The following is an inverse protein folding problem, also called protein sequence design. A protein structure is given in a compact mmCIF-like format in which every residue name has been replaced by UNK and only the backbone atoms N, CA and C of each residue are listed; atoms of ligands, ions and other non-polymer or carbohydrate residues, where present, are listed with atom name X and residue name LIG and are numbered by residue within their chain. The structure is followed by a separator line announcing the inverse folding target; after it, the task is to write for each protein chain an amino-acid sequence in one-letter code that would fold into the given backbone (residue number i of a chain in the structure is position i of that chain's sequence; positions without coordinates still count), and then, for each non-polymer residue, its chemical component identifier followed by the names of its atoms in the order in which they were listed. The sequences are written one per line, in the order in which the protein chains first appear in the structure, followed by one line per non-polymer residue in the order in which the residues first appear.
data_IF_471734576855
#
_entry.id   IF_471734576855
#
_cell.length_a   1.000
_cell.length_b   1.000
_cell.length_c   1.000
_cell.angle_alpha   90.00
_cell.angle_beta   90.00
_cell.angle_gamma   90.00
#
_symmetry.space_group_name_H-M   'P 1'
#
loop_
_entity.id
_entity.type
_entity.pdbx_description
1 polymer ?
#
# COMPACT_ATOMS: atom_id res chain seq x y z
N UNK A 1 -49.86 1.80 38.23
CA UNK A 1 -51.40 1.40 38.01
C UNK A 1 -51.78 2.17 36.67
N UNK A 2 -52.01 1.45 35.75
CA UNK A 2 -53.29 2.07 34.24
C UNK A 2 -53.54 0.75 33.38
N UNK A 3 -54.54 0.42 33.43
CA UNK A 3 -55.16 -0.92 32.78
C UNK A 3 -55.08 -0.76 30.82
N UNK A 4 -54.64 -1.98 30.25
CA UNK A 4 -55.51 -2.54 29.29
C UNK A 4 -55.92 -1.85 28.17
N UNK A 5 -55.40 -1.53 27.34
CA UNK A 5 -56.24 -2.66 25.68
C UNK A 5 -55.62 -3.24 25.12
N UNK A 6 -56.31 -4.42 24.68
CA UNK A 6 -56.33 -5.25 23.58
C UNK A 6 -56.84 -5.48 22.51
N UNK A 7 -56.38 -5.78 21.02
CA UNK A 7 -57.51 -6.13 20.20
C UNK A 7 -56.47 -7.61 19.24
N UNK A 8 -57.42 -8.16 19.27
CA UNK A 8 -57.06 -9.88 18.64
C UNK A 8 -57.09 -9.43 17.61
N UNK A 9 -56.18 -10.43 16.44
CA UNK A 9 -56.34 -10.66 14.93
C UNK A 9 -56.80 -12.08 15.08
N UNK A 10 -57.21 -12.27 13.55
CA UNK A 10 -58.21 -13.71 13.76
C UNK A 10 -57.59 -15.18 13.86
N UNK A 11 -58.29 -16.04 14.43
CA UNK A 11 -57.66 -17.60 13.89
C UNK A 11 -57.63 -18.24 12.10
N UNK A 12 -57.20 -19.17 11.66
CA UNK A 12 -56.87 -19.62 10.26
C UNK A 12 -57.65 -21.41 11.04
N UNK A 13 -58.46 -21.28 10.25
CA UNK A 13 -59.41 -22.94 10.59
C UNK A 13 -58.90 -24.01 9.30
N UNK A 14 -58.27 -25.07 9.41
CA UNK A 14 -58.13 -25.92 8.57
C UNK A 14 -58.23 -27.34 9.31
N UNK A 15 -59.47 -27.64 9.25
CA UNK A 15 -60.00 -29.18 9.60
C UNK A 15 -60.60 -29.46 8.55
N UNK A 16 -60.40 -31.26 7.55
CA UNK A 16 -60.31 -32.06 7.53
C UNK A 16 -59.57 -33.02 5.94
N UNK A 17 -59.50 -34.15 6.63
CA UNK A 17 -59.36 -34.88 6.55
C UNK A 17 -59.42 -36.25 7.10
N UNK A 18 -60.36 -37.08 7.15
CA UNK A 18 -60.64 -38.63 8.20
C UNK A 18 -59.91 -39.46 7.79
N UNK A 19 -59.44 -40.18 8.78
CA UNK A 19 -58.57 -41.46 8.46
C UNK A 19 -59.60 -42.92 8.76
N UNK A 20 -59.41 -44.18 8.30
CA UNK A 20 -60.25 -44.93 8.55
C UNK A 20 -59.95 -46.22 7.47
N UNK A 21 -59.44 -47.79 7.74
CA UNK A 21 -59.12 -48.82 6.91
C UNK A 21 -59.91 -49.69 6.16
N UNK A 22 -59.24 -51.25 6.21
CA UNK A 22 -59.62 -52.62 6.13
C UNK A 22 -60.18 -53.17 4.86
N UNK A 23 -59.73 -53.84 3.88
CA UNK A 23 -59.30 -55.49 4.28
C UNK A 23 -59.30 -56.74 3.00
N UNK A 24 -59.03 -57.50 3.19
CA UNK A 24 -58.47 -58.46 2.62
C UNK A 24 -60.21 -59.40 1.55
N UNK A 25 -59.90 -60.48 0.88
CA UNK A 25 -59.01 -61.39 0.12
C UNK A 25 -59.88 -62.15 -0.91
N UNK A 26 -59.27 -63.05 -1.64
CA UNK A 26 -58.67 -64.31 -2.79
C UNK A 26 -59.66 -64.56 -3.92
N UNK A 27 -58.45 -65.24 -4.28
CA UNK A 27 -58.59 -66.13 -5.87
C UNK A 27 -59.49 -66.15 -7.10
N UNK A 28 -59.45 -66.61 -8.18
CA UNK A 28 -58.67 -67.96 -8.67
C UNK A 28 -58.82 -67.90 -9.99
N UNK A 29 -57.46 -68.63 -10.99
CA UNK A 29 -58.13 -68.92 -12.59
C UNK A 29 -57.01 -68.96 -13.25
N UNK A 30 -56.81 -70.33 -14.10
CA UNK A 30 -55.57 -70.44 -15.15
C UNK A 30 -56.20 -71.75 -15.71
N UNK A 31 -55.88 -72.32 -17.15
CA UNK A 31 -55.00 -71.34 -17.88
C UNK A 31 -55.83 -71.80 -19.58
N UNK A 32 -54.93 -71.73 -20.82
CA UNK A 32 -54.06 -72.85 -20.87
C UNK A 32 -52.87 -72.59 -22.40
N UNK A 33 -51.92 -73.54 -22.25
CA UNK A 33 -50.89 -73.63 -23.13
C UNK A 33 -50.79 -73.95 -24.61
N UNK A 34 -49.59 -73.06 -25.24
CA UNK A 34 -49.24 -73.75 -26.47
C UNK A 34 -48.03 -73.08 -26.67
N UNK A 35 -46.66 -73.77 -26.89
CA UNK A 35 -45.64 -74.00 -27.49
C UNK A 35 -44.70 -73.05 -28.65
N UNK A 36 -43.74 -72.84 -28.28
CA UNK A 36 -42.17 -72.98 -28.54
C UNK A 36 -41.64 -72.82 -30.09
N UNK A 37 -40.89 -71.68 -30.16
CA UNK A 37 -39.58 -71.80 -31.16
C UNK A 37 -38.41 -70.92 -30.81
N UNK A 38 -37.23 -71.73 -31.30
CA UNK A 38 -35.84 -71.03 -30.90
C UNK A 38 -36.12 -70.79 -32.32
N UNK A 39 -34.70 -69.87 -33.22
CA UNK A 39 -33.44 -69.77 -32.79
C UNK A 39 -33.04 -68.25 -33.15
N UNK A 40 -31.78 -68.25 -32.89
CA UNK A 40 -29.84 -68.12 -33.08
C UNK A 40 -29.49 -67.50 -32.32
N UNK A 41 -28.27 -67.94 -31.74
CA UNK A 41 -27.21 -66.99 -30.49
C UNK A 41 -26.27 -66.64 -31.39
N UNK A 42 -25.62 -65.22 -31.82
CA UNK A 42 -24.38 -64.97 -32.54
C UNK A 42 -23.48 -65.35 -31.20
N UNK A 43 -21.74 -65.86 -32.12
CA UNK A 43 -20.69 -66.60 -30.81
C UNK A 43 -20.55 -65.68 -29.47
N UNK A 44 -20.18 -66.73 -28.59
CA UNK A 44 -18.95 -66.40 -27.76
C UNK A 44 -17.79 -65.99 -27.56
N UNK A 45 -17.48 -64.63 -27.91
CA UNK A 45 -15.66 -64.60 -27.89
C UNK A 45 -15.38 -64.84 -25.86
N UNK A 46 -14.60 -65.66 -26.02
CA UNK A 46 -14.36 -65.80 -24.30
C UNK A 46 -13.34 -64.40 -23.67
N UNK A 47 -14.37 -63.89 -22.38
CA UNK A 47 -13.95 -63.33 -21.40
C UNK A 47 -14.88 -63.27 -20.35
N UNK A 48 -14.66 -63.64 -19.16
CA UNK A 48 -15.44 -63.95 -17.82
C UNK A 48 -16.23 -62.97 -17.62
N UNK A 49 -18.14 -63.09 -17.60
CA UNK A 49 -18.95 -62.33 -17.13
C UNK A 49 -18.37 -61.29 -15.83
N UNK A 50 -17.63 -61.96 -14.84
CA UNK A 50 -17.31 -60.90 -13.50
C UNK A 50 -15.93 -60.20 -13.94
N UNK A 51 -14.84 -60.17 -15.19
CA UNK A 51 -14.17 -59.24 -15.46
C UNK A 51 -14.82 -58.06 -16.20
N UNK A 52 -15.58 -58.50 -16.95
CA UNK A 52 -16.26 -56.87 -17.92
C UNK A 52 -17.10 -56.25 -16.67
N UNK A 53 -17.41 -56.90 -15.60
CA UNK A 53 -18.56 -55.69 -14.99
C UNK A 53 -17.68 -55.20 -13.96
N UNK A 54 -16.44 -55.73 -13.27
CA UNK A 54 -15.22 -55.46 -12.57
C UNK A 54 -14.70 -54.39 -12.94
N UNK A 55 -14.36 -54.31 -14.58
CA UNK A 55 -13.99 -53.64 -15.59
C UNK A 55 -14.82 -52.29 -15.70
N UNK A 56 -15.80 -52.10 -15.91
CA UNK A 56 -16.63 -51.18 -15.76
C UNK A 56 -16.95 -50.63 -14.52
N UNK A 57 -17.50 -51.08 -13.18
CA UNK A 57 -17.41 -50.85 -12.13
C UNK A 57 -16.15 -50.02 -11.82
N UNK A 58 -14.96 -50.18 -11.99
CA UNK A 58 -13.71 -49.58 -11.61
C UNK A 58 -13.13 -48.15 -12.68
N UNK A 59 -13.95 -48.43 -14.11
CA UNK A 59 -13.69 -47.45 -14.85
C UNK A 59 -14.94 -46.61 -14.19
N UNK A 60 -15.80 -46.47 -13.96
CA UNK A 60 -16.97 -45.85 -13.41
C UNK A 60 -16.85 -45.14 -12.09
N UNK A 61 -15.71 -45.86 -10.73
CA UNK A 61 -15.28 -46.05 -10.27
C UNK A 61 -14.24 -44.21 -10.78
N UNK A 62 -13.37 -44.28 -11.57
CA UNK A 62 -12.21 -43.66 -11.95
C UNK A 62 -12.47 -42.66 -12.53
N UNK A 63 -13.60 -43.04 -13.44
CA UNK A 63 -14.39 -41.18 -13.57
C UNK A 63 -14.90 -40.40 -13.15
N UNK A 64 -15.61 -41.35 -11.73
CA UNK A 64 -16.18 -40.40 -10.72
C UNK A 64 -14.73 -39.70 -9.85
N UNK A 65 -14.00 -40.27 -9.62
CA UNK A 65 -12.88 -39.62 -9.32
C UNK A 65 -12.45 -38.69 -9.87
N UNK A 66 -11.91 -38.77 -11.27
CA UNK A 66 -11.74 -37.98 -12.29
C UNK A 66 -12.55 -36.35 -11.93
N UNK A 67 -13.74 -36.57 -12.15
CA UNK A 67 -14.71 -35.75 -12.13
C UNK A 67 -14.76 -34.77 -10.82
N UNK A 68 -14.64 -35.60 -9.42
CA UNK A 68 -14.86 -35.20 -8.11
C UNK A 68 -13.80 -34.14 -8.28
N UNK A 69 -12.59 -34.84 -8.82
CA UNK A 69 -11.24 -33.78 -8.42
C UNK A 69 -11.21 -32.41 -9.76
N UNK A 70 -12.17 -32.84 -10.91
CA UNK A 70 -12.30 -32.06 -11.41
C UNK A 70 -13.10 -30.73 -11.32
N UNK A 71 -14.26 -31.02 -10.50
CA UNK A 71 -14.83 -30.09 -9.98
C UNK A 71 -14.13 -29.17 -8.62
N UNK A 72 -13.71 -30.35 -7.85
CA UNK A 72 -12.45 -29.80 -6.71
C UNK A 72 -11.65 -28.25 -7.28
N UNK A 73 -10.80 -28.77 -8.91
CA UNK A 73 -10.09 -27.83 -9.38
C UNK A 73 -10.30 -26.64 -10.07
N UNK A 74 -12.55 -26.95 -10.29
CA UNK A 74 -13.04 -25.23 -10.62
C UNK A 74 -13.12 -25.00 -9.26
N UNK A 75 -13.47 -25.38 -8.05
CA UNK A 75 -13.70 -24.50 -6.84
C UNK A 75 -12.53 -24.16 -6.41
N UNK A 76 -11.24 -24.54 -6.38
CA UNK A 76 -10.21 -24.27 -5.47
C UNK A 76 -9.79 -22.60 -6.94
N UNK A 77 -9.94 -23.00 -8.05
CA UNK A 77 -9.37 -21.80 -9.18
C UNK A 77 -10.22 -20.83 -8.56
N UNK A 78 -11.84 -20.78 -8.65
CA UNK A 78 -12.62 -19.81 -8.68
C UNK A 78 -12.99 -18.97 -6.90
N UNK A 79 -12.11 -19.85 -6.02
CA UNK A 79 -11.62 -19.58 -4.45
C UNK A 79 -10.49 -18.37 -4.99
N UNK A 80 -9.45 -19.04 -5.33
CA UNK A 80 -8.33 -18.64 -5.62
C UNK A 80 -8.24 -16.69 -6.40
N UNK A 81 -9.70 -17.09 -7.09
CA UNK A 81 -9.58 -15.73 -8.21
C UNK A 81 -10.42 -15.19 -7.12
N UNK A 82 -11.71 -14.67 -6.13
CA UNK A 82 -11.94 -14.04 -5.24
C UNK A 82 -10.76 -13.34 -4.61
N UNK A 83 -9.98 -13.80 -4.01
CA UNK A 83 -9.45 -13.70 -3.13
C UNK A 83 -8.50 -12.68 -4.23
N UNK A 84 -7.86 -12.49 -4.83
CA UNK A 84 -7.60 -12.26 -6.31
C UNK A 84 -8.04 -11.09 -6.58
N UNK A 85 -9.11 -11.19 -6.91
CA UNK A 85 -9.78 -9.72 -7.35
C UNK A 85 -10.00 -8.61 -6.14
N UNK A 86 -10.57 -9.67 -5.03
CA UNK A 86 -10.63 -9.08 -3.58
C UNK A 86 -8.90 -7.75 -3.37
N UNK A 87 -8.34 -8.46 -3.73
CA UNK A 87 -7.06 -8.04 -3.11
C UNK A 87 -6.38 -6.87 -4.00
N UNK A 88 -6.73 -7.35 -5.29
CA UNK A 88 -6.45 -6.08 -6.79
C UNK A 88 -7.96 -4.98 -6.30
N UNK A 89 -8.42 -5.17 -5.99
CA UNK A 89 -9.53 -4.10 -5.34
C UNK A 89 -9.05 -3.31 -4.09
N UNK A 90 -8.83 -4.00 -2.88
CA UNK A 90 -7.91 -3.40 -2.03
C UNK A 90 -6.51 -2.66 -2.90
N UNK A 91 -6.08 -3.45 -3.58
CA UNK A 91 -4.81 -2.50 -3.89
C UNK A 91 -4.91 -1.12 -4.66
N UNK A 92 -6.32 -1.04 -5.18
CA UNK A 92 -6.49 0.29 -5.86
C UNK A 92 -6.75 1.08 -4.68
N UNK A 93 -7.55 0.54 -3.96
CA UNK A 93 -8.10 1.36 -2.63
C UNK A 93 -6.61 2.09 -1.79
N UNK A 94 -5.53 1.25 -1.47
CA UNK A 94 -4.14 1.53 -0.66
C UNK A 94 -3.50 2.79 -1.77
N UNK A 95 -3.51 2.06 -3.16
CA UNK A 95 -2.65 3.02 -3.91
C UNK A 95 -3.23 4.43 -3.72
N UNK A 96 -4.42 4.46 -4.45
CA UNK A 96 -5.44 6.11 -3.89
C UNK A 96 -4.88 6.90 -2.58
N UNK A 97 -5.29 6.13 -1.29
CA UNK A 97 -4.93 6.06 -0.19
C UNK A 97 -3.25 6.61 -0.22
N UNK A 98 -2.29 5.85 -0.66
CA UNK A 98 -1.15 5.91 0.00
C UNK A 98 -0.68 7.46 -1.20
N UNK A 99 -1.45 7.74 -2.36
CA UNK A 99 -0.86 9.34 -3.39
C UNK A 99 -1.40 10.28 -2.54
N UNK A 100 -2.35 10.20 -1.49
CA UNK A 100 -2.96 11.41 -0.57
C UNK A 100 -2.01 11.07 0.35
N UNK A 101 -1.37 10.48 1.34
CA UNK A 101 -0.60 10.90 1.63
C UNK A 101 0.60 11.53 1.42
N UNK A 102 1.18 10.98 0.55
CA UNK A 102 2.53 11.79 -0.53
C UNK A 102 1.85 13.07 -1.13
N UNK A 103 1.00 13.15 -1.40
CA UNK A 103 0.27 14.47 -1.78
C UNK A 103 -0.05 15.59 -0.27
N UNK A 104 -0.36 14.93 0.87
CA UNK A 104 0.21 15.61 1.81
C UNK A 104 1.64 15.72 2.40
N UNK A 105 2.50 15.50 1.70
CA UNK A 105 3.70 15.45 2.33
C UNK A 105 4.45 16.40 1.62
N UNK A 106 3.96 16.16 0.16
CA UNK A 106 4.26 17.35 -0.46
C UNK A 106 3.63 18.83 -0.51
N UNK A 107 2.45 18.77 -0.02
CA UNK A 107 1.56 20.29 0.35
C UNK A 107 2.65 20.49 1.72
N UNK A 108 2.68 19.94 2.60
CA UNK A 108 3.11 20.42 3.83
C UNK A 108 4.74 20.85 3.56
N UNK A 109 5.33 20.39 2.83
CA UNK A 109 6.48 20.82 2.43
C UNK A 109 6.77 21.93 1.27
N UNK A 110 5.61 22.42 0.67
CA UNK A 110 5.68 23.24 -0.45
C UNK A 110 6.13 24.39 0.00
N UNK A 111 7.79 24.73 -1.04
CA UNK A 111 8.21 25.70 -0.95
C UNK A 111 7.24 27.35 -1.19
N UNK A 112 7.16 27.93 0.13
CA UNK A 112 6.02 29.27 0.18
C UNK A 112 4.88 29.14 -0.04
N UNK A 113 4.47 28.34 0.28
CA UNK A 113 2.98 27.88 0.07
C UNK A 113 2.61 28.98 1.29
N UNK A 114 0.84 29.73 0.94
CA UNK A 114 0.32 30.55 1.80
C UNK A 114 -0.57 29.28 2.89
N UNK A 115 -0.51 29.66 4.21
CA UNK A 115 -1.59 29.42 5.30
C UNK A 115 -3.18 29.25 4.18
N UNK A 116 -3.21 30.19 4.30
CA UNK A 116 -4.49 29.89 2.65
C UNK A 116 -4.51 28.85 1.74
N UNK A 117 -3.87 28.63 1.16
CA UNK A 117 -3.79 27.81 0.14
C UNK A 117 -3.85 26.68 0.65
N UNK A 118 -2.65 26.34 1.48
CA UNK A 118 -2.45 25.38 2.53
C UNK A 118 -3.35 24.42 2.94
N UNK A 119 -4.75 25.42 3.60
CA UNK A 119 -6.08 24.94 4.05
C UNK A 119 -6.96 24.36 2.90
N UNK A 120 -7.06 25.26 1.60
CA UNK A 120 -7.66 24.77 0.59
C UNK A 120 -7.39 23.38 0.02
N UNK A 121 -6.02 23.19 -0.29
CA UNK A 121 -5.61 21.61 -0.60
C UNK A 121 -5.71 20.91 0.26
N UNK A 122 -5.44 21.17 1.88
CA UNK A 122 -5.83 19.94 2.92
C UNK A 122 -7.01 19.68 2.57
N UNK A 123 -8.09 20.66 2.60
CA UNK A 123 -9.78 20.18 2.55
C UNK A 123 -9.78 19.64 1.38
N UNK A 124 -8.97 19.42 0.22
CA UNK A 124 -9.18 18.53 -1.14
C UNK A 124 -8.87 16.98 -0.26
N UNK A 125 -7.63 16.81 -0.43
CA UNK A 125 -6.89 16.06 0.31
C UNK A 125 -7.84 15.13 1.73
N UNK A 126 -8.81 15.79 2.41
CA UNK A 126 -9.79 15.41 3.58
C UNK A 126 -10.73 14.71 2.58
N UNK A 127 -11.18 15.08 1.57
CA UNK A 127 -12.49 15.16 0.76
C UNK A 127 -11.92 13.59 -0.29
N UNK A 128 -10.70 13.95 -0.82
CA UNK A 128 -10.01 12.60 -1.57
C UNK A 128 -10.31 11.69 -0.53
N UNK A 129 -9.84 11.41 0.88
CA UNK A 129 -9.61 10.37 1.52
C UNK A 129 -10.55 9.75 2.34
N UNK A 130 -12.14 10.63 2.19
CA UNK A 130 -13.32 10.24 2.11
C UNK A 130 -13.82 9.35 1.07
N UNK A 131 -13.69 9.99 0.03
CA UNK A 131 -14.12 8.85 -0.74
C UNK A 131 -12.84 7.58 -1.10
N UNK A 132 -12.32 7.30 -0.30
CA UNK A 132 -11.73 5.97 -0.38
C UNK A 132 -11.93 5.39 0.51
N UNK A 133 -12.00 6.26 1.49
CA UNK A 133 -13.08 5.13 2.89
C UNK A 133 -14.47 4.80 2.02
N UNK A 134 -15.00 5.51 1.00
CA UNK A 134 -16.12 5.12 0.88
C UNK A 134 -16.31 3.54 -0.44
N UNK A 135 -14.93 3.56 -0.79
CA UNK A 135 -14.67 2.88 -1.98
C UNK A 135 -14.70 1.43 -1.50
N UNK A 136 -13.72 1.54 -0.22
CA UNK A 136 -13.35 0.97 0.41
C UNK A 136 -14.14 -0.27 1.30
N UNK A 137 -15.31 0.46 1.95
CA UNK A 137 -16.72 -0.26 2.50
C UNK A 137 -17.35 -0.50 1.64
N UNK A 138 -17.11 -0.20 0.24
CA UNK A 138 -18.29 -0.64 -1.14
C UNK A 138 -17.67 -2.06 -1.46
N UNK A 139 -16.73 -2.27 -0.90
CA UNK A 139 -15.91 -3.72 -1.50
C UNK A 139 -16.80 -4.83 -0.84
N UNK A 140 -16.60 -6.16 -1.32
CA UNK A 140 -16.85 -7.14 -1.27
C UNK A 140 -15.98 -8.14 -0.60
N UNK A 141 -15.49 -8.35 0.49
CA UNK A 141 -14.56 -9.46 1.42
C UNK A 141 -14.77 -10.43 1.24
N UNK A 142 -14.22 -11.29 0.57
CA UNK A 142 -14.19 -12.92 1.26
C UNK A 142 -14.54 -13.16 2.42
N UNK A 143 -15.67 -14.37 2.37
CA UNK A 143 -15.94 -14.13 3.79
C UNK A 143 -14.72 -14.60 5.30
N UNK A 144 -13.59 -14.98 5.05
CA UNK A 144 -12.44 -15.13 5.83
C UNK A 144 -12.11 -14.01 5.99
N UNK A 145 -11.97 -13.08 5.00
CA UNK A 145 -11.25 -11.78 5.76
C UNK A 145 -12.25 -10.33 5.89
N UNK A 146 -13.55 -10.76 6.14
CA UNK A 146 -14.53 -9.59 6.93
C UNK A 146 -13.94 -9.19 7.95
N UNK A 147 -13.28 -9.46 9.00
CA UNK A 147 -12.32 -9.10 9.89
C UNK A 147 -11.34 -7.88 9.96
N UNK A 148 -10.39 -9.03 8.41
CA UNK A 148 -9.10 -7.81 8.22
C UNK A 148 -9.66 -6.60 7.64
N UNK A 149 -11.04 -6.68 6.13
CA UNK A 149 -11.46 -6.10 5.68
C UNK A 149 -12.00 -4.82 6.62
N UNK A 150 -12.44 -5.47 7.94
CA UNK A 150 -12.95 -4.14 9.23
C UNK A 150 -12.28 -3.05 9.62
N UNK A 151 -10.88 -3.85 9.84
CA UNK A 151 -9.74 -3.54 9.79
C UNK A 151 -8.42 -2.77 8.65
N UNK A 152 -9.20 -2.89 7.42
CA UNK A 152 -8.51 -1.48 6.70
C UNK A 152 -9.74 -0.74 7.07
N UNK A 153 -10.86 -0.63 6.59
CA UNK A 153 -11.39 0.55 6.71
C UNK A 153 -11.20 1.91 8.11
N UNK A 154 -11.36 0.67 9.01
CA UNK A 154 -10.30 1.24 10.54
C UNK A 154 -9.40 2.76 10.39
N UNK A 155 -8.38 1.76 9.77
CA UNK A 155 -7.29 2.40 9.30
C UNK A 155 -7.54 3.94 8.30
N UNK A 156 -7.99 3.42 6.97
CA UNK A 156 -8.36 4.27 6.24
C UNK A 156 -9.10 5.44 7.01
N UNK A 157 -10.45 4.68 7.80
CA UNK A 157 -11.13 6.12 8.83
C UNK A 157 -10.11 6.91 9.64
N UNK A 158 -9.07 6.41 10.17
CA UNK A 158 -7.98 7.08 11.27
C UNK A 158 -7.07 8.42 10.41
N UNK A 159 -6.97 7.76 9.08
CA UNK A 159 -6.68 8.82 7.81
C UNK A 159 -7.21 10.31 7.88
N UNK A 160 -8.51 9.23 7.35
CA UNK A 160 -9.42 10.56 7.57
C UNK A 160 -9.29 11.79 8.80
N UNK A 161 -9.08 11.17 9.78
CA UNK A 161 -9.19 11.70 11.27
C UNK A 161 -8.04 12.68 11.76
N UNK A 162 -7.11 12.16 10.98
CA UNK A 162 -5.48 12.82 11.33
C UNK A 162 -5.58 13.76 10.35
N UNK A 163 -6.21 13.72 9.21
CA UNK A 163 -5.93 15.08 7.86
C UNK A 163 -7.24 16.34 8.34
N UNK A 164 -8.23 15.67 9.32
CA UNK A 164 -8.99 16.61 9.63
C UNK A 164 -8.91 17.50 11.01
N UNK A 165 -8.02 16.60 11.81
CA UNK A 165 -7.12 16.79 13.03
C UNK A 165 -6.45 18.16 12.19
N UNK A 166 -5.51 17.55 11.31
CA UNK A 166 -5.03 18.89 10.72
C UNK A 166 -5.57 19.82 10.19
N UNK A 167 -6.27 20.11 9.12
CA UNK A 167 -7.14 21.14 8.70
C UNK A 167 -7.91 21.84 10.32
N UNK A 168 -8.13 21.78 10.85
CA UNK A 168 -8.54 21.81 12.50
C UNK A 168 -7.83 22.76 13.07
N UNK A 169 -6.11 22.10 13.37
CA UNK A 169 -5.15 22.45 13.55
C UNK A 169 -4.73 23.98 12.87
N UNK A 170 -4.68 24.07 12.15
CA UNK A 170 -3.97 25.12 10.54
C UNK A 170 -5.30 26.05 10.94
N UNK A 171 -6.19 25.70 10.88
CA UNK A 171 -7.41 26.99 11.31
C UNK A 171 -6.89 27.20 12.97
N UNK A 172 -6.80 26.62 13.78
CA UNK A 172 -6.49 27.40 15.02
C UNK A 172 -4.56 28.11 15.70
N UNK A 173 -4.08 27.40 14.54
CA UNK A 173 -2.85 28.28 14.32
C UNK A 173 -2.30 29.66 14.95
N UNK A 174 -3.18 30.58 14.14
CA UNK A 174 -3.16 32.36 14.92
C UNK A 174 -3.92 32.39 16.35
N UNK A 175 -4.83 31.32 16.73
CA UNK A 175 -5.43 31.53 17.98
C UNK A 175 -4.45 30.84 19.14
N UNK A 176 -3.52 30.33 18.89
CA UNK A 176 -2.63 29.51 20.11
C UNK A 176 -1.60 30.54 20.34
N UNK A 177 -1.32 30.05 21.61
CA UNK A 177 -0.42 31.24 21.99
C UNK A 177 1.43 31.35 21.63
N UNK A 178 1.57 30.30 20.90
CA UNK A 178 2.96 30.19 20.83
C UNK A 178 2.79 29.26 19.25
N UNK A 179 3.68 29.21 18.56
CA UNK A 179 4.53 28.36 17.56
C UNK A 179 4.39 27.05 18.21
N UNK A 180 5.43 26.69 19.35
CA UNK A 180 5.69 25.66 20.14
C UNK A 180 3.96 24.85 20.92
N UNK A 181 3.05 25.68 21.13
CA UNK A 181 1.44 25.38 21.14
C UNK A 181 1.11 24.66 19.80
N UNK A 182 0.90 25.23 18.68
CA UNK A 182 0.81 24.80 17.37
C UNK A 182 1.32 23.63 16.82
N UNK A 183 2.63 23.32 16.97
CA UNK A 183 3.39 22.31 16.84
C UNK A 183 2.94 20.83 17.83
N UNK A 184 2.76 21.13 19.01
CA UNK A 184 2.03 20.30 19.61
C UNK A 184 0.31 19.56 19.35
N UNK A 185 -0.05 20.48 18.84
CA UNK A 185 -1.23 20.54 18.72
C UNK A 185 -1.40 19.54 16.92
N UNK A 186 -0.41 20.00 16.01
CA UNK A 186 -0.32 19.38 14.89
C UNK A 186 0.21 18.24 15.36
N UNK A 187 1.13 18.02 16.34
CA UNK A 187 1.37 16.48 16.03
C UNK A 187 0.57 15.58 16.53
N UNK A 188 -0.09 16.16 17.37
CA UNK A 188 -1.59 14.97 18.37
C UNK A 188 -1.79 14.79 17.09
N UNK A 189 -2.43 15.87 16.55
CA UNK A 189 -3.46 15.25 15.03
C UNK A 189 -2.69 14.65 13.99
N UNK A 190 -1.27 14.21 13.90
CA UNK A 190 -0.95 13.53 12.39
C UNK A 190 -0.06 12.22 13.63
N UNK A 191 -0.10 12.01 14.52
CA UNK A 191 -0.21 10.58 14.91
C UNK A 191 -1.19 9.70 14.82
N UNK A 192 -2.42 10.35 14.85
CA UNK A 192 -3.72 9.39 13.81
C UNK A 192 -2.83 9.09 12.33
N UNK A 193 -2.12 9.39 11.69
CA UNK A 193 -2.19 9.10 10.40
C UNK A 193 -0.82 8.03 10.64
N UNK A 194 -0.01 8.21 11.67
CA UNK A 194 1.19 7.28 11.88
C UNK A 194 0.40 6.11 12.51
N UNK A 195 -0.45 6.05 13.28
CA UNK A 195 -1.23 4.93 13.97
C UNK A 195 -1.96 4.08 12.68
N UNK A 196 -2.57 4.94 11.63
CA UNK A 196 -3.06 4.41 10.65
C UNK A 196 -2.06 3.23 9.98
N UNK A 197 -1.45 3.91 9.59
CA UNK A 197 -0.30 2.94 8.75
C UNK A 197 0.14 1.60 10.00
N UNK A 198 0.05 1.78 11.29
CA UNK A 198 0.18 0.52 11.93
C UNK A 198 -0.88 -0.15 11.77
N UNK A 199 -1.98 0.13 12.21
CA UNK A 199 -3.22 -0.45 12.15
C UNK A 199 -3.37 -1.15 10.96
N UNK A 200 -3.01 -0.80 9.67
CA UNK A 200 -3.01 -1.38 8.31
C UNK A 200 -1.88 -2.14 8.67
N UNK A 201 -0.61 -2.57 9.15
CA UNK A 201 0.19 -3.34 8.53
C UNK A 201 -0.52 -4.57 9.51
N UNK A 202 -0.21 -4.37 10.40
CA UNK A 202 -0.70 -4.72 11.35
C UNK A 202 -2.13 -6.30 11.52
N UNK A 203 -3.01 -5.20 11.45
CA UNK A 203 -4.35 -5.59 11.48
C UNK A 203 -5.10 -6.26 10.64
N UNK A 204 -4.76 -5.30 8.95
CA UNK A 204 -4.90 -5.82 7.59
C UNK A 204 -4.32 -6.83 6.96
N UNK A 205 -2.43 -6.47 7.19
CA UNK A 205 -1.91 -6.76 6.14
C UNK A 205 -1.29 -8.19 6.38
N UNK A 206 -0.76 -8.06 7.59
CA UNK A 206 0.11 -9.57 8.52
C UNK A 206 -1.50 -10.42 8.57
N UNK A 207 -2.63 -9.70 9.44
CA UNK A 207 -3.71 -10.59 9.83
C UNK A 207 -4.47 -11.83 8.07
N UNK A 208 -4.14 -10.10 6.97
CA UNK A 208 -5.06 -11.17 5.56
C UNK A 208 -4.19 -12.16 5.50
N UNK A 209 -2.80 -11.83 5.12
CA UNK A 209 -1.74 -13.10 5.11
C UNK A 209 -1.99 -14.34 5.87
N UNK A 210 -2.05 -14.31 7.49
CA UNK A 210 -2.43 -15.24 7.65
C UNK A 210 -3.37 -15.90 7.88
N UNK A 211 -4.47 -15.70 7.44
CA UNK A 211 -5.70 -15.95 7.37
C UNK A 211 -6.01 -16.34 5.75
N UNK A 212 -5.05 -16.02 5.14
CA UNK A 212 -5.11 -16.07 3.27
C UNK A 212 -4.24 -18.18 3.18
N UNK A 213 -2.89 -18.25 4.27
CA UNK A 213 -2.16 -18.85 4.32
C UNK A 213 -3.07 -20.34 4.89
N UNK A 214 -3.90 -19.98 5.61
CA UNK A 214 -4.79 -20.80 6.48
C UNK A 214 -5.34 -21.39 5.97
N UNK A 215 -6.18 -20.59 4.87
CA UNK A 215 -6.76 -20.93 3.70
C UNK A 215 -6.38 -22.06 2.66
N UNK A 216 -5.31 -22.04 2.43
CA UNK A 216 -4.48 -22.47 1.81
C UNK A 216 -4.56 -21.55 -0.06
N UNK A 217 -4.47 -20.15 0.41
CA UNK A 217 -4.63 -19.49 -0.56
C UNK A 217 -2.91 -19.14 -0.89
N UNK A 218 -2.79 -19.48 -2.01
CA UNK A 218 -0.80 -19.16 -1.90
C UNK A 218 -0.74 -18.16 -3.70
N UNK A 219 -0.09 -17.51 -3.71
CA UNK A 219 0.77 -16.40 -5.14
C UNK A 219 -0.69 -15.54 -5.25
N UNK A 220 -1.61 -15.38 -4.29
CA UNK A 220 -1.93 -13.69 -4.18
C UNK A 220 -1.08 -12.33 -3.11
N UNK A 221 -0.91 -11.59 -3.20
CA UNK A 221 -0.25 -10.38 -2.91
C UNK A 221 -1.30 -10.04 -1.80
N UNK A 222 -0.74 -9.62 -0.23
CA UNK A 222 -1.82 -8.70 0.34
C UNK A 222 -1.16 -7.43 -0.29
N UNK A 223 -2.12 -6.23 -0.36
CA UNK A 223 -1.41 -5.06 -0.66
C UNK A 223 -0.97 -4.42 0.46
N UNK A 224 0.10 -3.81 -0.01
CA UNK A 224 0.47 -2.47 1.02
C UNK A 224 0.45 -0.49 0.93
N UNK A 225 0.39 -0.59 2.13
CA UNK A 225 -0.29 1.33 2.07
C UNK A 225 0.24 1.98 2.75
N UNK A 226 1.43 2.46 2.79
CA UNK A 226 2.18 3.71 4.05
C UNK A 226 1.56 4.74 3.53
N UNK A 227 0.69 5.72 4.30
CA UNK A 227 0.17 6.68 4.14
C UNK A 227 1.53 7.89 5.13
N UNK A 228 1.99 7.68 5.54
CA UNK A 228 3.08 8.69 6.35
C UNK A 228 4.46 8.53 5.65
N UNK A 229 5.08 9.05 4.81
CA UNK A 229 6.43 8.65 4.40
C UNK A 229 7.30 9.57 5.10
N UNK A 230 7.23 10.64 6.04
CA UNK A 230 7.83 11.17 6.65
C UNK A 230 7.77 11.08 7.94
N UNK A 231 8.70 10.38 8.89
CA UNK A 231 8.68 10.38 10.97
C UNK A 231 8.64 11.93 11.23
N UNK A 232 8.59 12.82 10.39
CA UNK A 232 8.54 14.43 11.19
C UNK A 232 7.28 14.54 11.61
N UNK A 233 6.42 14.05 10.92
CA UNK A 233 4.94 14.05 11.29
C UNK A 233 4.22 13.85 12.56
N UNK A 234 5.36 13.06 13.01
CA UNK A 234 4.88 12.40 15.17
C UNK A 234 5.74 13.52 15.30
N UNK A 235 6.55 14.81 14.83
CA UNK A 235 7.36 15.51 15.65
C UNK A 235 6.92 16.91 16.06
N UNK A 236 6.81 16.91 17.50
CA UNK A 236 6.17 18.54 17.87
C UNK A 236 7.21 19.95 17.30
N UNK A 237 8.24 19.35 17.39
CA UNK A 237 9.23 20.13 17.07
C UNK A 237 9.36 20.29 15.44
N UNK A 238 8.93 19.29 14.31
CA UNK A 238 9.00 19.48 13.09
C UNK A 238 8.38 20.58 12.55
N UNK A 239 6.70 20.00 13.46
CA UNK A 239 5.65 20.91 12.93
C UNK A 239 5.53 22.31 13.73
N UNK A 240 6.33 22.75 14.61
CA UNK A 240 6.37 23.70 15.23
C UNK A 240 7.35 24.42 14.18
N UNK A 241 8.71 24.14 13.63
CA UNK A 241 9.25 24.51 12.41
C UNK A 241 8.46 24.74 11.13
N UNK A 242 7.46 24.13 10.91
CA UNK A 242 6.13 24.34 9.63
C UNK A 242 6.00 25.40 9.84
N UNK A 243 5.43 25.60 11.46
CA UNK A 243 4.34 26.54 11.86
C UNK A 243 5.29 28.17 11.84
N UNK A 244 6.22 27.68 12.04
CA UNK A 244 7.52 29.28 11.90
C UNK A 244 7.63 29.18 10.59
N UNK A 245 7.77 28.41 9.88
CA UNK A 245 8.16 28.91 8.34
C UNK A 245 6.66 29.62 7.98
N UNK A 246 5.66 28.83 7.86
CA UNK A 246 3.98 29.41 7.57
C UNK A 246 3.72 30.68 8.00
N UNK A 247 4.18 31.02 8.95
CA UNK A 247 3.43 32.24 10.03
C UNK A 247 4.59 33.36 9.93
N UNK A 248 5.67 33.07 10.38
CA UNK A 248 6.91 34.16 10.15
C UNK A 248 7.22 34.80 9.38
N UNK A 249 7.31 36.28 9.24
CA UNK A 249 7.77 36.66 7.60
C UNK A 249 8.94 36.37 7.38
N UNK A 250 9.34 36.45 5.92
CA UNK A 250 10.46 35.61 5.94
C UNK A 250 11.84 36.48 6.15
N UNK A 251 12.01 37.78 6.40
CA UNK A 251 13.11 38.62 7.08
C UNK A 251 13.12 38.63 8.07
N UNK A 252 11.93 38.10 9.15
CA UNK A 252 12.05 37.93 10.57
C UNK A 252 12.48 36.58 10.70
N UNK A 253 12.71 35.51 9.95
CA UNK A 253 12.96 33.95 10.10
C UNK A 253 14.58 33.61 10.40
N UNK A 254 15.31 34.37 10.64
CA UNK A 254 16.50 34.30 10.87
C UNK A 254 17.45 33.79 9.40
N UNK A 255 18.79 33.50 9.64
CA UNK A 255 19.95 33.42 8.61
C UNK A 255 19.00 32.19 7.34
N UNK A 256 19.04 32.20 6.16
CA UNK A 256 18.91 30.95 5.33
C UNK A 256 20.19 30.57 4.28
N UNK A 257 20.44 28.90 4.21
CA UNK A 257 20.90 28.99 3.51
C UNK A 257 21.59 26.94 3.42
N UNK A 258 21.76 26.89 2.44
CA UNK A 258 22.41 25.15 2.60
C UNK A 258 23.73 25.20 2.25
N UNK A 259 24.75 24.18 3.21
CA UNK A 259 26.01 23.94 2.61
C UNK A 259 25.97 22.11 2.10
N UNK A 260 27.01 21.76 1.34
CA UNK A 260 27.03 20.50 1.08
C UNK A 260 28.26 20.27 2.11
N UNK A 261 28.10 19.45 2.88
CA UNK A 261 29.16 18.63 3.79
C UNK A 261 30.14 18.12 3.34
N UNK A 262 29.73 16.99 2.37
CA UNK A 262 30.57 15.95 1.98
C UNK A 262 29.80 15.49 0.55
N UNK A 263 30.76 14.41 -0.14
CA UNK A 263 30.10 13.39 -0.81
C UNK A 263 30.69 11.72 -0.42
N UNK A 264 30.24 11.08 -0.59
CA UNK A 264 31.10 9.78 0.10
C UNK A 264 30.55 9.01 -0.66
N UNK A 265 31.65 7.50 -1.42
CA UNK A 265 31.07 6.70 -2.50
C UNK A 265 30.52 5.57 -1.47
N UNK A 266 29.35 5.04 -2.18
CA UNK A 266 29.02 4.11 -2.20
C UNK A 266 29.11 2.34 -2.63
N UNK A 267 29.10 1.37 -2.60
CA UNK A 267 28.94 1.37 -0.93
C UNK A 267 29.87 1.06 0.02
N UNK A 268 31.23 1.70 -0.53
CA UNK A 268 32.56 2.03 0.66
C UNK A 268 32.04 2.43 1.61
N UNK A 269 31.66 3.92 1.72
CA UNK A 269 31.40 5.02 2.72
C UNK A 269 32.75 6.18 2.14
N UNK A 270 33.47 5.72 1.59
CA UNK A 270 34.83 6.67 1.49
C UNK A 270 34.27 8.13 0.93
N UNK A 271 34.75 8.92 2.07
CA UNK A 271 34.41 10.18 1.63
C UNK A 271 35.37 11.05 0.29
N UNK A 272 35.19 11.58 -0.12
CA UNK A 272 35.68 12.08 -1.58
C UNK A 272 36.64 13.36 -1.09
N UNK A 273 37.48 13.38 -1.08
CA UNK A 273 38.55 15.14 -0.61
C UNK A 273 38.32 16.12 -2.13
N UNK A 274 38.35 17.21 -1.38
CA UNK A 274 38.01 18.19 -2.48
C UNK A 274 39.73 18.53 -3.16
N UNK A 275 40.56 18.21 -2.39
CA UNK A 275 41.40 18.53 -2.57
C UNK A 275 43.03 17.53 -3.01
N UNK A 276 42.44 16.21 -3.21
CA UNK A 276 43.03 15.09 -3.88
C UNK A 276 42.26 14.25 -4.71
N UNK A 277 42.79 13.78 -5.78
CA UNK A 277 42.56 12.93 -6.58
C UNK A 277 41.87 11.13 -5.93
N UNK A 278 40.43 11.19 -6.49
CA UNK A 278 39.79 10.29 -5.87
C UNK A 278 39.71 9.10 -6.55
N UNK A 279 40.04 7.69 -5.95
CA UNK A 279 39.77 6.84 -6.96
C UNK A 279 38.18 6.17 -7.01
N UNK A 280 37.71 6.09 -8.10
CA UNK A 280 36.21 5.51 -7.66
C UNK A 280 36.42 3.99 -8.18
N UNK A 281 36.05 3.38 -7.74
CA UNK A 281 35.35 1.93 -8.40
C UNK A 281 33.93 1.77 -8.74
N UNK A 282 33.85 1.34 -10.46
CA UNK A 282 32.48 1.19 -10.91
C UNK A 282 32.15 -0.10 -10.53
N UNK A 283 30.84 -0.03 -10.23
CA UNK A 283 30.10 -1.44 -9.71
C UNK A 283 28.35 -0.95 -9.92
N UNK A 284 27.32 -2.05 -10.68
CA UNK A 284 26.36 -1.84 -11.06
C UNK A 284 25.73 -1.44 -9.44
N UNK A 285 26.20 -1.50 -8.26
CA UNK A 285 25.92 -0.94 -7.08
C UNK A 285 26.58 1.13 -6.38
N UNK A 286 27.37 1.31 -7.63
CA UNK A 286 27.95 2.28 -7.51
C UNK A 286 26.82 3.40 -7.37
N UNK A 287 27.17 4.07 -6.45
CA UNK A 287 26.29 5.59 -5.55
C UNK A 287 27.08 6.31 -5.26
N UNK A 288 26.37 7.63 -4.92
CA UNK A 288 27.09 8.74 -4.57
C UNK A 288 26.05 9.44 -3.35
N UNK A 289 26.59 9.48 -2.61
CA UNK A 289 25.96 9.78 -0.86
C UNK A 289 26.23 11.49 -0.87
N UNK A 290 25.57 12.19 -1.11
CA UNK A 290 25.67 14.08 -1.12
C UNK A 290 25.06 14.13 0.05
N UNK A 291 25.76 14.74 1.38
CA UNK A 291 25.40 15.49 2.76
C UNK A 291 25.28 16.51 2.20
N UNK A 292 24.02 17.12 2.68
CA UNK A 292 23.69 18.68 2.19
C UNK A 292 23.00 18.46 4.33
N UNK A 293 23.75 20.33 4.74
CA UNK A 293 23.36 20.43 6.07
C UNK A 293 22.63 22.09 6.02
N UNK A 294 22.01 21.94 6.89
CA UNK A 294 20.92 23.33 6.50
C UNK A 294 21.81 24.09 7.55
N UNK A 295 22.36 25.17 6.59
CA UNK A 295 23.32 25.84 8.11
C UNK A 295 22.88 27.41 8.21
N UNK A 296 21.08 27.45 7.68
CA UNK A 296 20.66 28.70 8.29
C UNK A 296 19.67 28.28 9.87
N UNK A 297 18.61 29.17 9.90
CA UNK A 297 18.17 29.19 11.42
C UNK A 297 16.34 28.87 11.35
N UNK A 298 16.23 28.69 9.60
CA UNK A 298 15.00 28.14 9.27
C UNK A 298 14.86 26.98 8.83
N UNK A 299 13.87 26.29 8.64
CA UNK A 299 13.37 24.79 8.21
C UNK A 299 13.84 25.43 6.61
N UNK A 300 14.52 24.41 5.30
CA UNK A 300 14.20 24.53 4.18
C UNK A 300 13.78 23.68 3.38
N UNK A 301 13.31 23.75 2.59
CA UNK A 301 12.06 22.71 1.90
C UNK A 301 12.75 22.68 -0.04
N UNK A 302 12.35 21.22 -0.61
CA UNK A 302 12.41 21.03 -1.54
C UNK A 302 14.04 21.23 -1.59
N UNK A 303 14.89 21.16 -1.09
CA UNK A 303 16.26 21.80 -1.55
C UNK A 303 16.74 20.74 -2.76
N UNK A 304 16.72 21.10 -4.13
CA UNK A 304 17.11 20.68 -5.25
C UNK A 304 18.62 20.21 -4.56
N UNK A 305 19.30 19.15 -5.49
CA UNK A 305 20.46 18.78 -5.59
C UNK A 305 20.92 17.96 -6.93
N UNK A 306 21.98 18.69 -7.36
CA UNK A 306 21.89 18.08 -8.53
C UNK A 306 23.78 17.40 -8.47
N UNK A 307 23.78 16.25 -9.56
CA UNK A 307 25.22 15.68 -9.47
C UNK A 307 25.57 15.88 -11.11
N UNK A 308 27.10 16.31 -11.25
CA UNK A 308 27.18 16.09 -12.54
C UNK A 308 28.80 15.68 -12.55
N UNK A 309 28.56 14.12 -13.62
CA UNK A 309 29.93 14.44 -14.02
C UNK A 309 30.69 14.89 -15.50
N UNK A 310 31.19 15.24 -15.07
CA UNK A 310 31.51 16.09 -16.49
C UNK A 310 32.86 15.70 -17.27
N UNK A 311 32.45 14.63 -18.14
CA UNK A 311 32.59 13.68 -18.92
C UNK A 311 32.69 13.88 -20.20
N UNK A 312 33.05 13.38 -21.45
CA UNK A 312 33.26 13.61 -22.63
C UNK A 312 32.93 12.00 -23.53
N UNK A 313 31.76 12.12 -24.60
CA UNK A 313 31.27 13.09 -25.18
C UNK A 313 30.09 13.53 -24.50
N UNK A 314 29.74 13.14 -23.87
CA UNK A 314 28.21 13.68 -22.70
C UNK A 314 28.42 13.44 -21.57
N UNK A 315 27.80 14.40 -20.49
CA UNK A 315 28.16 14.70 -18.81
C UNK A 315 27.04 13.76 -18.58
N UNK A 316 27.33 13.15 -17.82
CA UNK A 316 26.30 12.53 -16.37
C UNK A 316 25.54 13.26 -15.75
N UNK A 317 24.08 13.72 -15.83
CA UNK A 317 23.61 14.78 -14.98
C UNK A 317 22.45 14.00 -14.42
N UNK A 318 22.34 14.04 -12.89
CA UNK A 318 21.21 13.57 -11.99
C UNK A 318 20.74 14.83 -10.76
N UNK A 319 19.51 14.67 -10.46
CA UNK A 319 19.29 15.73 -9.86
C UNK A 319 18.49 14.31 -8.63
N UNK A 320 18.23 15.01 -7.34
CA UNK A 320 17.62 14.44 -6.29
C UNK A 320 16.99 16.20 -5.45
N UNK A 321 15.95 15.55 -4.58
CA UNK A 321 15.24 16.47 -3.96
C UNK A 321 15.17 16.32 -2.21
N UNK A 322 15.12 17.03 -1.76
CA UNK A 322 15.17 16.75 -0.26
C UNK A 322 13.97 17.87 0.38
N UNK A 323 12.73 17.13 0.48
CA UNK A 323 11.36 17.65 0.80
C UNK A 323 11.77 18.52 1.89
N UNK A 324 12.37 18.67 2.56
CA UNK A 324 12.89 19.62 4.11
C UNK A 324 14.17 19.00 4.77
N UNK A 325 14.47 20.07 5.38
CA UNK A 325 15.78 20.39 6.53
C UNK A 325 16.01 21.41 7.26
N UNK A 326 15.78 20.82 8.30
CA UNK A 326 15.99 21.37 9.60
C UNK A 326 16.60 22.40 10.06
N UNK A 327 16.75 23.44 10.64
CA UNK A 327 18.58 24.37 10.95
C UNK A 327 19.05 23.07 11.69
N UNK A 328 20.57 23.50 11.48
CA UNK A 328 21.18 22.54 11.96
C UNK A 328 21.34 21.31 11.21
N UNK A 329 20.53 20.38 10.91
CA UNK A 329 20.61 19.02 10.36
C UNK A 329 21.35 18.90 9.40
N UNK A 330 21.61 17.57 9.19
CA UNK A 330 22.48 16.98 7.80
C UNK A 330 21.73 16.09 7.55
N UNK A 331 21.05 16.20 6.30
CA UNK A 331 20.42 14.93 5.80
C UNK A 331 21.41 14.26 4.07
N UNK A 332 20.61 13.32 3.17
CA UNK A 332 21.62 12.50 2.25
C UNK A 332 20.85 12.61 1.42
N UNK A 333 21.02 12.65 0.02
CA UNK A 333 20.41 12.39 -1.46
C UNK A 333 21.59 11.46 -1.60
N UNK A 334 20.79 10.07 -2.37
CA UNK A 334 21.95 8.97 -3.17
C UNK A 334 21.60 9.40 -4.58
N UNK A 335 22.39 9.13 -5.00
CA UNK A 335 22.83 9.21 -6.56
C UNK A 335 22.81 7.99 -7.21
N UNK A 336 22.00 7.05 -7.83
CA UNK A 336 22.46 5.84 -8.69
C UNK A 336 22.18 5.89 -9.68
N UNK A 337 22.77 4.39 -10.60
CA UNK A 337 22.18 4.16 -11.80
C UNK A 337 22.99 5.41 -12.99
N UNK A 338 24.06 5.86 -12.73
CA UNK A 338 24.62 6.63 -13.44
C UNK A 338 24.82 7.14 -14.76
N UNK A 339 24.41 5.35 -15.00
CA UNK A 339 25.05 5.46 -16.54
C UNK A 339 26.33 5.03 -16.61
N UNK A 340 27.03 5.15 -18.19
CA UNK A 340 27.96 4.36 -18.51
C UNK A 340 29.11 5.94 -17.99
N UNK A 341 30.06 5.36 -17.24
CA UNK A 341 30.96 6.13 -16.68
C UNK A 341 32.33 5.75 -17.43
N UNK A 342 33.33 7.09 -17.89
CA UNK A 342 34.20 6.90 -18.35
C UNK A 342 35.85 6.80 -17.70
N UNK A 343 36.36 6.05 -18.14
CA UNK A 343 37.33 5.11 -17.09
C UNK A 343 38.74 5.68 -17.35
N UNK A 344 39.75 5.93 -16.04
CA UNK A 344 41.25 6.03 -16.17
C UNK A 344 41.61 7.55 -16.89
N UNK A 345 40.16 8.57 -16.89
CA UNK A 345 40.60 9.84 -17.01
C UNK A 345 40.27 10.28 -15.66
N UNK A 346 40.88 11.70 -15.16
CA UNK A 346 40.58 12.85 -14.55
C UNK A 346 39.59 13.29 -14.66
N UNK A 347 38.03 13.11 -14.29
CA UNK A 347 36.86 13.38 -14.55
C UNK A 347 36.40 14.63 -12.96
N UNK A 348 35.74 15.77 -13.11
CA UNK A 348 35.09 16.52 -12.27
C UNK A 348 34.18 15.91 -11.84
N UNK A 349 33.33 15.60 -10.80
CA UNK A 349 32.50 15.35 -10.18
C UNK A 349 32.10 16.64 -9.61
N UNK A 350 30.81 17.38 -9.89
CA UNK A 350 30.48 18.42 -9.57
C UNK A 350 29.29 18.75 -8.70
N UNK A 351 28.91 18.67 -7.81
CA UNK A 351 27.40 19.19 -6.79
C UNK A 351 27.15 20.13 -6.86
N UNK A 352 26.23 20.49 -6.83
CA UNK A 352 25.38 21.78 -6.32
C UNK A 352 24.29 21.46 -5.74
N UNK A 353 23.58 22.46 -4.74
CA UNK A 353 22.47 22.47 -3.81
C UNK A 353 21.96 24.14 -4.67
N UNK A 354 20.64 23.85 -5.16
CA UNK A 354 19.60 25.25 -5.14
C UNK A 354 19.98 26.17 -4.51
N UNK A 355 20.34 27.15 -4.50
CA UNK A 355 20.12 27.94 -3.39
C UNK A 355 18.55 28.75 -2.97
N UNK A 356 18.08 28.67 -1.85
CA UNK A 356 16.91 29.19 -0.99
C UNK A 356 17.12 30.23 -0.89
N UNK A 357 15.35 30.47 -1.45
CA UNK A 357 15.27 31.95 -1.44
C UNK A 357 15.50 32.55 -0.31
N UNK A 358 16.26 34.09 -0.20
CA UNK A 358 16.68 34.82 0.79
C UNK A 358 18.48 34.34 1.21
N UNK A 359 19.03 33.28 0.77
CA UNK A 359 19.96 32.97 0.81
C UNK A 359 21.10 33.42 -0.10
N UNK A 360 21.86 34.64 1.38
CA UNK A 360 23.00 34.91 0.71
C UNK A 360 24.72 34.87 0.42
N UNK A 361 24.64 33.57 1.16
CA UNK A 361 25.72 32.83 1.07
C UNK A 361 25.53 31.55 0.14
N UNK A 362 25.81 31.93 -1.07
CA UNK A 362 25.40 30.43 -2.22
C UNK A 362 27.07 30.15 -2.40
N UNK A 363 28.34 30.30 -2.13
CA UNK A 363 29.52 29.88 -2.22
C UNK A 363 30.00 28.39 -1.37
N UNK A 364 28.75 28.00 -0.56
CA UNK A 364 29.19 26.96 -0.21
C UNK A 364 27.95 25.71 -0.68
N UNK A 365 27.18 26.04 -1.62
CA UNK A 365 26.26 25.33 -2.22
C UNK A 365 26.86 24.46 -3.54
N UNK A 366 28.07 24.60 -4.23
CA UNK A 366 28.51 23.90 -4.81
C UNK A 366 29.74 23.24 -4.00
N UNK A 367 30.41 22.04 -4.49
CA UNK A 367 31.53 21.15 -4.07
C UNK A 367 31.91 20.29 -5.51
N UNK A 368 33.01 20.64 -6.30
CA UNK A 368 33.84 19.41 -6.92
C UNK A 368 34.79 18.93 -6.24
N UNK A 369 34.95 17.37 -6.97
CA UNK A 369 35.87 16.52 -6.82
C UNK A 369 36.40 15.71 -7.50
N UNK A 370 37.91 16.00 -8.18
CA UNK A 370 38.54 15.16 -8.88
C UNK A 370 38.19 13.73 -8.64
N UNK A 371 37.32 12.53 -9.95
CA UNK A 371 37.50 11.40 -9.57
C UNK A 371 37.83 10.72 -10.95
N UNK A 372 38.40 9.47 -11.09
CA UNK A 372 38.82 8.53 -11.43
C UNK A 372 38.15 7.08 -11.38
N UNK A 373 37.82 6.80 -12.24
CA UNK A 373 36.47 5.78 -12.52
C UNK A 373 37.50 4.77 -12.80
N UNK A 374 37.46 3.68 -11.87
CA UNK A 374 38.81 1.89 -12.24
C UNK A 374 37.24 0.68 -12.78
N UNK A 375 38.23 0.07 -12.77
CA UNK A 375 37.22 -1.73 -13.01
C UNK A 375 36.86 -2.03 -11.14
N UNK A 376 35.71 -2.22 -10.89
CA UNK A 376 35.40 -2.59 -9.92
C UNK A 376 35.61 -3.91 -9.39
#
# INVERSE_FOLDING_TARGET
MAERERTDIDSIEFDFFDDSPTAESAREGSPPKRRRRLPTRPPTGAGGPIVRLAALVAGAILLAAVLVLWANSCREGQRKDQFGNYMESVAKVGADSERIGRDLNNLIFSAGIKVGDLKSELDGLRQAQGQTVQSAQGLDPPGALREQHESLVEALQLRVSGLNGLAGGFTQIADVASSQAAGELLAEQSNRLVASDVLYDDFFKDAAQNVMEEEGIRGVAVPDSNFVSNLDFSSPRSWKLIVDRLTKPVNAGGLRGNRIEGVRVLPSRTQLSPSEDNTVKASDRLAFEVLVNNSGQTQETQVKVTLTIQQSPEPIRQEQEIDAINPGDTDAVVFRDLGQVSFGSNTILKVTVEPVTGETNTNNNSAEYVVIFTFG
#
